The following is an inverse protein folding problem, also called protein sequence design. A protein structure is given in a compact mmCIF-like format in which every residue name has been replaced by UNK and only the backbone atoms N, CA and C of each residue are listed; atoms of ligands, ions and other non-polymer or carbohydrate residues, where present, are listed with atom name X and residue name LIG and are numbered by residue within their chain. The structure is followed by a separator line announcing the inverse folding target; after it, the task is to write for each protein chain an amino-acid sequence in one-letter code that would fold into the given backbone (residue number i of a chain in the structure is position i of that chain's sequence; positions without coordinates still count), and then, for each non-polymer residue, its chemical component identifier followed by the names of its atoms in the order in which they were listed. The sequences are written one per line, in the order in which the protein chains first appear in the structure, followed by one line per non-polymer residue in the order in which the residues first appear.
data_IF_524924427341
#
_entry.id   IF_524924427341
#
_cell.length_a   1.000
_cell.length_b   1.000
_cell.length_c   1.000
_cell.angle_alpha   90.00
_cell.angle_beta   90.00
_cell.angle_gamma   90.00
#
_symmetry.space_group_name_H-M   'P 1'
#
loop_
_entity.id
_entity.type
_entity.pdbx_description
1 polymer ?
#
# COMPACT_ATOMS: atom_id res chain seq x y z
N UNK A 1 13.09 19.05 -31.28
CA UNK A 1 11.42 20.08 -31.27
C UNK A 1 11.58 19.55 -30.19
N UNK A 2 11.50 20.32 -29.00
CA UNK A 2 11.26 20.31 -27.50
C UNK A 2 12.58 19.29 -26.11
N UNK A 3 12.57 18.44 -27.03
CA UNK A 3 13.79 17.56 -26.40
C UNK A 3 15.22 18.49 -25.97
N UNK A 4 15.59 19.53 -26.69
CA UNK A 4 17.00 20.03 -26.90
C UNK A 4 17.02 20.97 -25.59
N UNK A 5 15.86 21.72 -24.70
CA UNK A 5 15.73 22.50 -23.62
C UNK A 5 16.03 21.69 -22.60
N UNK A 6 16.09 21.91 -21.00
CA UNK A 6 16.30 21.68 -20.08
C UNK A 6 15.15 21.53 -19.38
N UNK A 7 14.29 20.47 -18.89
CA UNK A 7 13.16 20.39 -18.83
C UNK A 7 12.89 21.22 -17.12
N UNK A 8 11.65 22.33 -17.49
CA UNK A 8 11.09 23.37 -15.84
C UNK A 8 11.07 22.49 -14.53
N UNK A 9 10.94 21.42 -14.89
CA UNK A 9 10.62 20.70 -13.69
C UNK A 9 11.35 19.45 -13.62
N UNK A 10 11.88 19.15 -12.54
CA UNK A 10 13.04 17.68 -12.26
C UNK A 10 12.72 17.72 -10.30
N UNK A 11 11.85 16.17 -10.55
CA UNK A 11 11.63 15.99 -8.76
C UNK A 11 11.86 14.85 -9.14
N UNK A 12 12.80 14.27 -7.99
CA UNK A 12 12.57 13.31 -7.03
C UNK A 12 12.06 12.67 -6.39
N UNK A 13 11.75 11.15 -6.66
CA UNK A 13 10.57 10.32 -5.97
C UNK A 13 10.42 10.95 -4.38
N UNK A 14 9.56 11.31 -4.22
CA UNK A 14 9.17 12.02 -2.72
C UNK A 14 8.70 11.18 -1.94
N UNK A 15 8.29 10.01 -2.39
CA UNK A 15 8.03 8.71 -1.44
C UNK A 15 9.02 8.11 -0.55
N UNK A 16 9.77 7.46 -1.92
CA UNK A 16 11.13 6.89 -1.72
C UNK A 16 12.32 7.93 -1.05
N UNK A 17 12.14 9.13 -1.17
CA UNK A 17 12.71 9.69 -0.53
C UNK A 17 12.84 9.53 1.02
N UNK A 18 11.78 9.45 1.32
CA UNK A 18 11.76 9.00 3.25
C UNK A 18 11.33 7.56 3.54
N UNK A 19 11.47 6.60 2.20
CA UNK A 19 11.83 5.12 2.79
C UNK A 19 13.40 4.86 2.55
N UNK A 20 13.85 5.38 1.76
CA UNK A 20 15.62 4.30 1.75
C UNK A 20 16.21 5.69 2.77
N UNK A 21 16.04 6.74 3.28
CA UNK A 21 16.71 7.65 4.25
C UNK A 21 17.15 6.79 5.48
N UNK A 22 18.41 7.14 5.96
CA UNK A 22 19.35 6.30 6.89
C UNK A 22 19.64 7.24 8.08
N UNK A 23 19.71 8.38 8.08
CA UNK A 23 19.26 9.84 8.67
C UNK A 23 18.24 10.76 8.47
N UNK A 24 18.11 11.90 9.49
CA UNK A 24 16.77 12.45 9.41
C UNK A 24 17.15 13.40 8.40
N UNK A 25 18.33 13.76 7.90
CA UNK A 25 19.14 14.48 6.47
C UNK A 25 19.43 14.03 5.02
N UNK A 26 19.35 12.53 5.11
CA UNK A 26 19.17 12.00 3.80
C UNK A 26 17.53 11.58 3.96
N UNK A 27 16.63 11.69 5.10
CA UNK A 27 15.45 11.43 5.22
C UNK A 27 15.25 13.27 4.31
N UNK A 28 14.85 14.26 4.29
CA UNK A 28 14.68 14.97 3.70
C UNK A 28 14.72 15.69 2.50
N UNK A 29 13.32 15.53 2.00
CA UNK A 29 13.08 16.11 0.30
C UNK A 29 12.94 17.93 0.29
N UNK A 30 13.68 18.64 -0.75
CA UNK A 30 13.80 20.04 -0.85
C UNK A 30 13.69 20.22 -2.35
N UNK A 31 12.63 21.69 -1.81
CA UNK A 31 11.81 22.23 -2.90
C UNK A 31 13.20 23.63 -3.47
N UNK A 32 13.49 23.52 -4.97
CA UNK A 32 14.32 24.25 -5.07
C UNK A 32 14.21 24.97 -6.45
N UNK A 33 14.59 26.68 -6.38
CA UNK A 33 14.59 26.98 -7.47
C UNK A 33 15.64 27.44 -8.10
N UNK A 34 15.69 27.05 -9.66
CA UNK A 34 16.93 27.42 -10.00
C UNK A 34 17.05 28.42 -11.00
N UNK A 35 18.12 29.42 -11.36
CA UNK A 35 17.89 29.82 -12.43
C UNK A 35 19.15 29.59 -13.08
N UNK A 36 20.02 29.51 -14.65
CA UNK A 36 20.38 29.17 -15.09
C UNK A 36 21.43 30.35 -15.54
N UNK A 37 22.56 30.50 -15.14
CA UNK A 37 23.80 31.68 -15.28
C UNK A 37 23.96 31.41 -17.05
N UNK A 38 24.07 32.86 -17.45
CA UNK A 38 24.30 33.21 -18.87
C UNK A 38 25.57 32.75 -19.07
N UNK A 39 25.57 32.12 -20.56
CA UNK A 39 26.65 31.96 -20.55
C UNK A 39 26.62 31.68 -22.28
N UNK A 40 27.35 33.33 -23.08
CA UNK A 40 27.49 33.38 -24.74
C UNK A 40 28.22 31.64 -25.66
N UNK A 41 29.37 31.60 -24.70
CA UNK A 41 29.84 30.45 -25.04
C UNK A 41 29.01 29.13 -25.53
N UNK A 42 27.93 28.96 -25.03
CA UNK A 42 27.55 27.42 -24.81
C UNK A 42 26.10 28.14 -25.94
N UNK A 43 26.01 26.91 -27.04
CA UNK A 43 25.26 27.09 -28.45
C UNK A 43 23.92 27.04 -27.28
N UNK A 44 23.59 26.03 -25.82
CA UNK A 44 22.19 25.69 -25.64
C UNK A 44 21.61 27.21 -24.82
N UNK A 45 22.33 27.93 -24.46
CA UNK A 45 21.92 29.23 -23.62
C UNK A 45 21.73 30.49 -24.86
N UNK A 46 21.84 30.42 -26.47
CA UNK A 46 21.37 31.07 -27.03
C UNK A 46 20.19 30.58 -27.86
N UNK A 47 19.87 28.65 -27.77
CA UNK A 47 18.71 28.28 -27.48
C UNK A 47 17.48 28.73 -26.70
N UNK A 48 17.97 28.76 -25.23
CA UNK A 48 17.11 29.32 -24.61
C UNK A 48 16.64 30.59 -24.40
N UNK A 49 17.73 31.43 -24.76
CA UNK A 49 17.34 33.45 -25.28
C UNK A 49 16.74 33.19 -26.03
N UNK A 50 16.68 32.81 -27.29
CA UNK A 50 15.51 32.62 -28.61
C UNK A 50 14.37 32.35 -28.04
N UNK A 51 14.47 30.75 -27.35
CA UNK A 51 13.16 30.54 -26.91
C UNK A 51 12.60 31.84 -25.86
N UNK A 52 12.97 32.13 -24.90
CA UNK A 52 12.21 33.06 -24.37
C UNK A 52 11.87 34.58 -24.71
N UNK A 53 12.63 34.83 -25.43
CA UNK A 53 12.19 35.82 -26.76
C UNK A 53 10.91 35.87 -26.53
N UNK A 54 9.68 34.85 -26.86
CA UNK A 54 8.38 34.95 -27.31
C UNK A 54 7.79 34.90 -26.01
N UNK A 55 6.97 35.89 -25.98
CA UNK A 55 6.00 35.91 -24.78
C UNK A 55 5.26 35.00 -24.21
N UNK A 56 4.65 34.62 -25.07
CA UNK A 56 4.06 33.13 -24.72
C UNK A 56 4.41 31.91 -24.30
N UNK A 57 6.27 31.54 -24.74
CA UNK A 57 6.78 30.59 -24.18
C UNK A 57 6.83 30.85 -22.64
N UNK A 58 7.55 29.41 -21.86
CA UNK A 58 7.75 29.58 -20.68
C UNK A 58 8.88 29.58 -20.90
N UNK A 59 9.97 30.07 -19.39
CA UNK A 59 11.22 30.96 -19.16
C UNK A 59 11.31 29.37 -18.74
N UNK A 60 12.81 29.02 -19.64
CA UNK A 60 13.89 27.80 -19.70
C UNK A 60 15.05 28.36 -18.88
N UNK A 61 14.91 29.27 -18.51
CA UNK A 61 16.07 29.92 -17.86
C UNK A 61 15.56 30.11 -16.07
N UNK A 62 14.19 29.40 -15.82
CA UNK A 62 14.01 29.53 -14.90
C UNK A 62 13.54 27.90 -14.43
N UNK A 63 13.90 26.85 -13.64
CA UNK A 63 14.20 25.54 -12.94
C UNK A 63 13.73 25.45 -11.34
N UNK A 64 12.59 24.51 -11.53
CA UNK A 64 12.27 23.94 -10.24
C UNK A 64 12.96 22.14 -9.88
N UNK A 65 13.48 22.02 -8.93
CA UNK A 65 13.99 20.71 -8.91
C UNK A 65 13.30 20.76 -7.31
N UNK A 66 13.12 19.27 -7.17
CA UNK A 66 12.73 18.55 -6.11
C UNK A 66 13.60 17.54 -5.74
N UNK A 67 14.21 17.39 -4.13
CA UNK A 67 15.55 16.79 -4.22
C UNK A 67 15.58 16.47 -3.32
N UNK A 68 16.01 15.38 -3.00
CA UNK A 68 15.85 14.42 -1.62
C UNK A 68 17.63 14.15 -1.50
N UNK A 69 17.58 14.99 -0.62
CA UNK A 69 18.69 15.30 0.08
C UNK A 69 19.79 13.92 0.03
N UNK A 70 19.21 12.90 0.43
CA UNK A 70 20.23 11.75 0.19
C UNK A 70 21.29 11.66 -0.77
N UNK A 71 20.81 11.98 -2.41
CA UNK A 71 21.52 12.56 -3.48
C UNK A 71 22.66 13.41 -2.99
N UNK A 72 22.44 14.44 -2.83
CA UNK A 72 23.80 15.57 -2.50
C UNK A 72 24.57 15.57 -1.21
N UNK A 73 24.40 14.05 -0.10
CA UNK A 73 25.16 13.87 1.15
C UNK A 73 26.62 14.01 0.83
N UNK A 74 27.20 13.89 -0.69
CA UNK A 74 28.85 13.91 -0.65
C UNK A 74 28.98 15.53 -0.46
N UNK A 75 28.25 16.23 -0.82
CA UNK A 75 29.01 17.72 -0.79
C UNK A 75 28.76 18.41 0.71
N UNK A 76 27.81 17.24 1.89
CA UNK A 76 27.98 17.78 3.17
C UNK A 76 29.35 18.09 3.72
N UNK A 77 30.54 18.05 3.22
CA UNK A 77 31.39 18.37 3.66
C UNK A 77 32.32 19.67 3.07
N UNK A 78 32.35 19.98 1.82
CA UNK A 78 33.05 21.10 1.24
C UNK A 78 33.04 22.41 2.04
N UNK A 79 33.84 23.13 1.70
CA UNK A 79 34.01 24.46 2.74
C UNK A 79 32.91 25.51 2.51
N UNK A 80 32.81 26.12 3.95
CA UNK A 80 31.81 27.36 3.40
C UNK A 80 32.45 28.88 3.18
N UNK A 81 31.24 29.00 2.35
CA UNK A 81 31.52 30.53 2.22
C UNK A 81 32.31 31.00 0.82
N UNK A 82 31.77 31.07 -0.36
CA UNK A 82 31.90 32.10 -1.11
C UNK A 82 30.85 32.54 -1.26
N UNK A 83 30.19 34.01 -0.39
CA UNK A 83 28.96 35.00 -0.40
C UNK A 83 28.73 35.52 -1.62
N UNK A 84 29.03 35.29 -2.79
CA UNK A 84 28.48 35.68 -4.39
C UNK A 84 27.64 34.78 -5.09
N UNK A 85 26.38 34.22 -4.78
CA UNK A 85 25.81 33.13 -4.92
C UNK A 85 24.01 33.23 -4.31
N UNK A 86 24.46 34.41 -3.81
CA UNK A 86 22.45 34.60 -3.73
C UNK A 86 21.91 35.16 -4.39
N UNK A 87 21.45 34.31 -4.90
CA UNK A 87 20.01 34.08 -5.69
C UNK A 87 18.87 34.80 -5.62
N UNK A 88 19.12 36.77 -5.70
CA UNK A 88 18.15 37.78 -5.32
C UNK A 88 17.23 38.26 -6.24
N UNK A 89 15.53 38.11 -6.38
CA UNK A 89 14.96 38.93 -7.46
C UNK A 89 13.79 38.72 -6.65
N UNK A 90 12.39 39.02 -7.20
CA UNK A 90 11.53 39.32 -6.57
C UNK A 90 10.65 37.75 -6.79
N UNK A 91 11.13 36.92 -7.21
CA UNK A 91 10.40 35.29 -7.01
C UNK A 91 11.29 34.08 -5.77
N UNK A 92 12.30 34.89 -5.63
CA UNK A 92 12.64 34.07 -4.28
C UNK A 92 12.76 35.22 -3.10
N UNK A 93 12.26 36.58 -3.27
CA UNK A 93 11.57 37.48 -2.32
C UNK A 93 10.18 36.80 -1.87
N UNK A 94 9.59 36.40 -2.76
CA UNK A 94 7.73 35.88 -2.47
C UNK A 94 8.32 34.36 -2.04
N UNK A 95 9.37 33.40 -2.38
CA UNK A 95 9.16 32.30 -1.46
C UNK A 95 9.84 32.38 -0.14
N UNK A 96 10.46 33.36 0.11
CA UNK A 96 10.95 33.83 1.66
C UNK A 96 10.33 34.43 2.09
N UNK A 97 9.26 35.07 1.80
CA UNK A 97 7.89 35.44 2.43
C UNK A 97 6.54 34.91 2.57
N UNK A 98 6.81 33.77 1.90
CA UNK A 98 5.55 32.53 2.00
C UNK A 98 6.29 31.50 2.93
N UNK A 99 6.93 31.08 2.56
CA UNK A 99 8.13 29.73 2.90
C UNK A 99 8.90 29.87 4.53
N UNK A 100 8.39 30.50 5.46
CA UNK A 100 9.07 31.09 6.60
C UNK A 100 8.90 30.00 7.96
N UNK A 101 8.63 28.81 7.79
CA UNK A 101 8.53 27.39 8.64
C UNK A 101 10.43 27.83 9.41
N UNK A 102 10.37 27.51 10.79
CA UNK A 102 12.06 26.57 10.91
C UNK A 102 12.64 26.37 10.38
N UNK A 103 12.15 25.09 9.96
CA UNK A 103 12.72 24.20 9.09
C UNK A 103 13.13 24.78 7.63
N UNK A 104 12.79 25.49 6.88
CA UNK A 104 13.08 26.27 5.93
C UNK A 104 14.21 26.83 6.10
N UNK A 105 13.85 27.72 7.02
CA UNK A 105 15.03 28.54 7.36
C UNK A 105 16.64 28.32 7.68
N UNK A 106 16.46 27.10 8.45
CA UNK A 106 17.62 26.28 8.74
C UNK A 106 18.06 25.71 7.82
N UNK A 107 17.11 24.79 7.06
CA UNK A 107 17.78 24.57 5.33
C UNK A 107 18.57 25.20 4.64
N UNK A 108 17.80 26.58 4.40
CA UNK A 108 18.22 27.44 3.60
C UNK A 108 19.89 28.01 4.15
N UNK A 109 20.17 28.03 5.63
CA UNK A 109 21.28 28.54 6.61
C UNK A 109 22.41 27.74 5.91
N UNK A 110 22.12 26.11 6.52
CA UNK A 110 22.78 25.55 6.45
C UNK A 110 23.03 24.52 5.34
N UNK A 111 21.90 24.24 4.61
CA UNK A 111 22.45 23.10 2.90
C UNK A 111 22.49 24.33 2.14
N UNK A 112 22.09 25.27 1.51
CA UNK A 112 22.07 25.71 0.29
C UNK A 112 23.23 25.78 -0.23
N UNK A 113 24.53 25.88 0.37
CA UNK A 113 25.36 26.06 -0.39
C UNK A 113 25.80 24.45 -1.23
N UNK A 114 25.78 23.11 -0.23
CA UNK A 114 25.18 21.76 -0.69
C UNK A 114 24.63 21.72 -1.95
N UNK A 115 23.32 22.05 -1.99
CA UNK A 115 22.42 21.74 -2.41
C UNK A 115 22.69 22.58 -3.92
N UNK A 116 23.29 24.16 -4.18
CA UNK A 116 23.99 24.60 -5.02
C UNK A 116 25.08 23.86 -6.05
N UNK A 117 26.27 23.42 -5.27
CA UNK A 117 27.38 22.64 -5.24
C UNK A 117 26.57 21.45 -6.11
N UNK A 118 25.90 20.55 -5.53
CA UNK A 118 25.39 19.11 -6.45
C UNK A 118 24.59 19.73 -7.47
N UNK A 119 23.53 20.49 -7.47
CA UNK A 119 22.60 20.94 -8.78
C UNK A 119 23.72 21.13 -9.93
N UNK A 120 24.56 21.69 -9.47
CA UNK A 120 25.22 22.88 -10.12
C UNK A 120 26.70 22.12 -11.14
N UNK A 121 27.35 20.85 -10.49
CA UNK A 121 27.92 19.77 -10.86
C UNK A 121 27.20 19.02 -12.05
N UNK A 122 26.15 18.55 -11.80
CA UNK A 122 25.40 17.76 -12.49
C UNK A 122 24.81 18.03 -13.53
N UNK A 123 24.40 19.76 -13.38
CA UNK A 123 23.71 20.10 -14.42
C UNK A 123 24.53 20.75 -15.58
N UNK A 124 25.91 21.55 -14.87
CA UNK A 124 27.30 21.30 -15.94
C UNK A 124 28.15 20.49 -16.64
N UNK A 125 27.74 19.05 -16.14
CA UNK A 125 27.91 17.90 -16.61
C UNK A 125 26.88 17.74 -17.54
N UNK A 126 25.65 17.80 -17.53
CA UNK A 126 24.75 17.54 -18.82
C UNK A 126 24.69 18.41 -19.73
N UNK A 127 24.88 20.08 -19.13
CA UNK A 127 24.49 20.82 -20.25
C UNK A 127 25.59 22.17 -20.44
N UNK A 128 26.80 22.19 -19.87
CA UNK A 128 28.22 22.86 -19.77
C UNK A 128 27.30 23.98 -18.91
N UNK A 129 26.32 24.76 -18.15
CA UNK A 129 26.06 25.97 -18.29
C UNK A 129 25.87 25.41 -16.47
N UNK A 130 25.75 27.12 -15.84
CA UNK A 130 26.06 26.80 -14.90
C UNK A 130 24.16 26.89 -13.45
N UNK A 131 24.17 26.71 -12.50
CA UNK A 131 22.79 27.02 -11.89
C UNK A 131 23.21 28.24 -10.69
N UNK A 132 22.15 29.06 -10.57
CA UNK A 132 22.03 29.71 -9.25
C UNK A 132 20.95 29.06 -8.73
N UNK A 133 20.86 28.57 -7.36
CA UNK A 133 19.80 28.00 -6.58
C UNK A 133 18.85 28.67 -5.14
N UNK A 134 17.91 28.67 -5.01
CA UNK A 134 17.66 28.78 -4.07
C UNK A 134 16.47 27.90 -3.46
N UNK A 135 16.48 27.96 -2.03
CA UNK A 135 15.30 26.48 -1.30
C UNK A 135 14.29 26.89 -0.88
N UNK A 136 13.32 26.94 -1.48
CA UNK A 136 11.84 27.68 -1.49
C UNK A 136 11.81 26.82 0.13
N UNK A 137 11.25 25.49 0.06
CA UNK A 137 10.82 24.69 1.29
C UNK A 137 11.80 23.17 1.59
N UNK A 138 11.59 22.89 2.75
CA UNK A 138 12.30 21.42 2.91
C UNK A 138 10.78 20.72 3.83
N UNK A 139 10.69 19.34 3.63
CA UNK A 139 9.90 18.61 4.41
C UNK A 139 10.92 17.14 4.78
N UNK A 140 11.14 17.14 6.32
CA UNK A 140 11.19 16.27 7.29
C UNK A 140 10.55 15.37 7.62
N UNK A 141 10.84 14.00 7.52
CA UNK A 141 10.10 12.99 7.50
C UNK A 141 9.86 13.23 8.95
N UNK A 142 8.68 13.14 9.75
CA UNK A 142 8.17 13.54 10.94
C UNK A 142 9.11 12.75 12.28
N UNK A 143 9.67 13.56 13.22
CA UNK A 143 10.13 12.48 14.22
C UNK A 143 9.45 11.84 15.15
N UNK A 144 9.82 11.04 15.41
CA UNK A 144 8.64 9.70 15.96
C UNK A 144 7.82 10.21 16.94
N UNK A 145 6.80 10.67 16.27
CA UNK A 145 5.52 10.96 17.08
C UNK A 145 4.79 10.19 17.76
N UNK A 146 4.85 10.29 19.25
CA UNK A 146 4.38 9.83 20.60
C UNK A 146 3.04 9.18 20.21
N UNK A 147 2.66 8.15 21.21
CA UNK A 147 1.36 7.71 21.44
C UNK A 147 0.35 7.76 20.72
N UNK A 148 0.10 9.22 20.45
CA UNK A 148 -1.39 9.42 19.41
C UNK A 148 -0.95 8.76 17.61
N UNK A 149 -0.06 8.51 16.95
CA UNK A 149 -0.40 7.94 16.28
C UNK A 149 -0.30 6.53 16.25
N UNK A 150 -0.52 5.40 16.60
CA UNK A 150 -0.89 4.14 17.04
C UNK A 150 -2.22 4.06 16.87
N UNK A 151 -3.38 5.27 17.71
CA UNK A 151 -4.62 5.23 17.65
C UNK A 151 -4.52 6.18 16.22
N UNK A 152 -4.11 7.37 15.54
CA UNK A 152 -4.35 7.75 14.21
C UNK A 152 -4.31 6.21 13.35
N UNK A 153 -3.59 5.90 13.70
CA UNK A 153 -3.04 4.73 12.42
C UNK A 153 -3.89 3.88 12.35
N UNK A 154 -4.83 3.15 13.55
CA UNK A 154 -6.41 2.35 13.68
C UNK A 154 -7.30 3.37 12.92
N UNK A 155 -7.54 4.38 13.54
CA UNK A 155 -8.69 5.22 13.10
C UNK A 155 -8.38 5.90 11.72
N UNK A 156 -7.18 5.60 11.26
CA UNK A 156 -7.13 6.09 9.90
C UNK A 156 -7.10 5.00 8.56
N UNK A 157 -7.07 3.55 9.58
CA UNK A 157 -6.49 2.26 8.82
C UNK A 157 -8.17 2.26 7.74
N UNK A 158 -9.46 2.68 7.89
CA UNK A 158 -10.08 2.61 6.90
C UNK A 158 -10.27 3.55 6.21
N UNK A 159 -9.21 4.77 5.76
CA UNK A 159 -9.46 5.82 4.90
C UNK A 159 -9.47 5.36 3.54
N UNK A 160 -10.39 5.63 3.08
CA UNK A 160 -10.76 5.42 1.45
C UNK A 160 -9.53 5.49 0.68
N UNK A 161 -9.34 7.18 0.85
CA UNK A 161 -8.04 7.37 0.11
C UNK A 161 -6.87 6.89 0.06
N UNK A 162 -6.57 6.59 1.52
CA UNK A 162 -5.34 5.74 1.82
C UNK A 162 -5.13 4.61 1.22
N UNK A 163 -6.37 3.74 1.57
CA UNK A 163 -6.40 2.60 0.84
C UNK A 163 -6.55 1.94 -0.49
N UNK A 164 -6.65 3.71 -1.48
CA UNK A 164 -6.73 3.36 -2.81
C UNK A 164 -5.19 3.52 -3.12
N UNK A 165 -4.89 4.78 -2.59
CA UNK A 165 -3.08 5.01 -2.73
C UNK A 165 -2.50 3.44 -2.69
N UNK A 166 -3.01 3.17 -1.42
CA UNK A 166 -2.13 2.02 -1.54
C UNK A 166 -2.21 0.38 -2.29
N UNK A 167 -4.11 0.52 -2.55
CA UNK A 167 -4.01 -0.21 -3.73
C UNK A 167 -3.53 -0.17 -5.14
N UNK A 168 -3.67 0.70 -5.54
CA UNK A 168 -2.95 0.98 -6.89
C UNK A 168 -1.79 1.61 -6.79
N UNK A 169 -0.24 1.05 -5.80
CA UNK A 169 1.14 1.34 -5.99
C UNK A 169 1.19 0.00 -6.70
N UNK A 170 2.59 0.02 -7.36
CA UNK A 170 3.42 -0.60 -8.09
C UNK A 170 4.00 -1.82 -7.53
N UNK A 171 3.61 -3.20 -7.72
CA UNK A 171 4.38 -3.88 -7.34
C UNK A 171 5.58 -4.26 -7.27
N UNK A 172 6.20 -4.53 -5.63
CA UNK A 172 7.27 -4.12 -5.38
C UNK A 172 7.90 -5.86 -5.28
N UNK A 173 9.52 -5.48 -5.96
CA UNK A 173 10.30 -6.80 -5.81
C UNK A 173 9.98 -7.99 -7.72
N UNK A 174 10.59 -8.58 -8.07
CA UNK A 174 10.76 -9.27 -8.76
C UNK A 174 9.31 -10.63 -8.54
N UNK A 175 9.54 -10.95 -7.67
CA UNK A 175 8.03 -11.73 -7.16
C UNK A 175 7.11 -11.58 -7.06
N UNK A 176 6.58 -10.28 -6.44
CA UNK A 176 5.35 -9.36 -6.47
C UNK A 176 5.15 -9.13 -7.82
N UNK A 177 6.21 -8.65 -9.09
CA UNK A 177 5.70 -8.41 -10.69
C UNK A 177 4.93 -10.06 -10.89
N UNK A 178 5.88 -11.49 -10.39
CA UNK A 178 5.53 -12.26 -11.28
C UNK A 178 3.98 -12.89 -10.39
N UNK A 179 3.45 -12.58 -9.34
CA UNK A 179 2.48 -13.14 -8.83
C UNK A 179 1.47 -12.35 -8.92
N UNK A 180 1.35 -10.96 -9.77
CA UNK A 180 0.28 -9.77 -9.39
C UNK A 180 -0.50 -10.16 -9.93
N UNK A 181 -0.59 -11.63 -11.24
CA UNK A 181 -2.10 -12.37 -11.69
C UNK A 181 -3.09 -12.44 -10.73
N UNK A 182 -2.44 -13.34 -9.50
CA UNK A 182 -3.18 -13.70 -8.35
C UNK A 182 -4.00 -12.70 -7.48
N UNK A 183 -3.84 -11.63 -7.49
CA UNK A 183 -4.71 -10.17 -7.05
C UNK A 183 -6.10 -10.14 -7.90
N UNK A 184 -5.67 -10.51 -9.76
CA UNK A 184 -6.64 -9.74 -9.95
C UNK A 184 -7.82 -10.99 -10.10
N UNK A 185 -6.94 -12.37 -9.85
CA UNK A 185 -7.79 -13.56 -10.44
C UNK A 185 -8.68 -13.56 -8.98
N UNK A 186 -8.21 -13.37 -7.74
CA UNK A 186 -8.53 -13.28 -6.19
C UNK A 186 -10.21 -12.62 -6.27
N UNK A 187 -9.39 -11.10 -6.98
CA UNK A 187 -10.93 -10.46 -6.83
C UNK A 187 -11.71 -10.61 -7.61
N UNK A 188 -11.23 -11.15 -9.33
CA UNK A 188 -12.74 -11.49 -10.48
C UNK A 188 -13.36 -13.03 -9.28
N UNK A 189 -12.65 -14.14 -8.29
CA UNK A 189 -13.67 -15.09 -7.88
C UNK A 189 -14.04 -14.60 -6.63
N UNK A 190 -13.86 -13.16 -5.76
CA UNK A 190 -14.43 -12.98 -5.14
C UNK A 190 -15.64 -12.08 -5.50
N UNK A 191 -16.06 -11.79 -6.52
CA UNK A 191 -17.10 -11.20 -7.16
C UNK A 191 -17.90 -12.13 -7.98
N UNK A 192 -17.70 -13.42 -8.37
CA UNK A 192 -18.38 -14.11 -8.79
C UNK A 192 -18.69 -15.10 -6.93
N UNK A 193 -18.10 -15.21 -6.44
CA UNK A 193 -18.90 -15.69 -5.01
C UNK A 193 -19.76 -15.21 -4.88
N UNK A 194 -19.84 -13.24 -5.03
CA UNK A 194 -20.84 -12.57 -4.00
C UNK A 194 -22.02 -12.62 -5.69
N UNK A 195 -21.90 -12.97 -6.89
CA UNK A 195 -23.07 -12.89 -8.03
C UNK A 195 -23.50 -14.30 -7.45
N UNK A 196 -23.17 -14.81 -7.39
CA UNK A 196 -23.71 -16.76 -6.88
C UNK A 196 -24.08 -16.58 -5.57
N UNK A 197 -23.64 -16.20 -4.48
CA UNK A 197 -24.71 -15.93 -3.06
C UNK A 197 -25.78 -14.99 -3.11
N UNK A 198 -25.92 -14.00 -4.21
CA UNK A 198 -26.88 -13.33 -4.69
C UNK A 198 -28.15 -14.22 -5.57
N UNK A 199 -27.41 -15.39 -5.86
CA UNK A 199 -28.43 -16.55 -6.57
C UNK A 199 -28.98 -17.39 -5.43
N UNK A 200 -28.26 -17.58 -4.63
CA UNK A 200 -28.83 -18.35 -3.02
C UNK A 200 -30.12 -17.10 -2.65
N UNK A 201 -30.16 -16.15 -2.84
CA UNK A 201 -31.68 -15.84 -2.13
C UNK A 201 -32.59 -16.30 -2.44
N UNK A 202 -32.74 -16.85 -3.62
CA UNK A 202 -33.69 -17.89 -4.30
C UNK A 202 -34.42 -18.66 -2.71
N UNK A 203 -33.65 -19.32 -1.58
CA UNK A 203 -33.71 -20.07 -0.89
C UNK A 203 -34.87 -19.08 0.41
N UNK A 204 -35.45 -17.60 0.16
CA UNK A 204 -36.39 -17.17 0.65
C UNK A 204 -37.36 -17.09 0.19
N UNK A 205 -38.71 -16.95 0.95
CA UNK A 205 -39.95 -17.32 0.04
C UNK A 205 -40.35 -16.74 -0.91
N UNK A 206 -40.38 -17.38 -2.17
CA UNK A 206 -40.42 -16.95 -3.48
C UNK A 206 -41.84 -17.62 -3.88
N UNK A 207 -42.43 -16.22 -4.93
CA UNK A 207 -43.57 -16.34 -5.26
C UNK A 207 -43.77 -17.60 -6.55
N UNK A 208 -42.83 -17.89 -6.90
CA UNK A 208 -42.93 -19.11 -7.93
C UNK A 208 -41.56 -20.14 -7.86
N UNK A 209 -41.76 -20.77 -6.69
CA UNK A 209 -40.60 -21.90 -6.33
C UNK A 209 -40.58 -23.01 -7.46
N UNK A 210 -41.15 -22.93 -8.64
CA UNK A 210 -41.07 -24.00 -9.26
C UNK A 210 -40.19 -23.50 -10.82
N UNK A 211 -39.71 -22.06 -10.59
CA UNK A 211 -38.86 -21.49 -11.53
C UNK A 211 -37.57 -22.20 -11.04
N UNK A 212 -37.37 -21.93 -9.90
CA UNK A 212 -35.90 -22.00 -9.21
C UNK A 212 -35.53 -24.11 -9.05
N UNK A 213 -36.46 -24.36 -8.79
CA UNK A 213 -36.51 -26.30 -8.67
C UNK A 213 -36.29 -26.40 -10.55
N UNK A 214 -36.90 -25.72 -11.29
CA UNK A 214 -36.31 -26.14 -12.55
C UNK A 214 -35.22 -25.59 -13.18
N UNK A 215 -34.59 -24.58 -12.77
CA UNK A 215 -33.15 -23.95 -13.29
C UNK A 215 -32.36 -24.87 -12.27
N UNK A 216 -32.48 -25.42 -11.53
CA UNK A 216 -31.64 -26.33 -10.39
C UNK A 216 -31.33 -27.53 -11.40
N UNK A 217 -32.48 -28.04 -12.49
CA UNK A 217 -32.19 -29.32 -13.01
C UNK A 217 -31.18 -28.93 -14.27
N UNK A 218 -31.11 -27.26 -14.78
CA UNK A 218 -30.35 -27.10 -15.39
C UNK A 218 -28.68 -27.36 -15.55
N UNK A 219 -27.66 -27.99 -16.53
CA UNK A 219 -26.79 -27.84 -16.56
C UNK A 219 -25.87 -26.44 -15.67
N UNK A 220 -26.52 -25.36 -15.93
CA UNK A 220 -25.56 -24.26 -15.57
C UNK A 220 -26.47 -23.72 -14.07
N UNK A 221 -27.41 -24.27 -13.77
CA UNK A 221 -28.18 -24.72 -12.21
C UNK A 221 -27.27 -25.63 -11.29
N UNK A 222 -27.00 -26.76 -12.02
CA UNK A 222 -25.73 -27.37 -11.25
C UNK A 222 -24.49 -27.29 -11.03
N UNK A 223 -24.58 -26.52 -11.92
CA UNK A 223 -22.97 -25.64 -11.87
C UNK A 223 -22.89 -24.93 -10.98
N UNK A 224 -23.81 -23.72 -10.58
CA UNK A 224 -24.09 -22.80 -9.60
C UNK A 224 -24.03 -23.84 -8.27
N UNK A 225 -25.04 -24.40 -8.05
CA UNK A 225 -24.98 -25.35 -7.06
C UNK A 225 -24.03 -26.26 -6.11
N UNK A 226 -22.75 -26.39 -7.29
CA UNK A 226 -22.10 -26.77 -6.92
C UNK A 226 -20.54 -25.99 -7.45
N UNK A 227 -21.24 -24.50 -6.96
CA UNK A 227 -19.69 -23.39 -7.21
C UNK A 227 -18.82 -23.30 -5.82
N UNK A 228 -19.09 -24.19 -5.02
CA UNK A 228 -17.77 -24.44 -3.57
C UNK A 228 -16.25 -24.72 -4.24
N UNK A 229 -16.26 -25.45 -5.51
CA UNK A 229 -15.17 -25.86 -6.16
C UNK A 229 -14.53 -24.74 -6.37
N UNK A 230 -14.85 -23.00 -6.34
CA UNK A 230 -14.31 -22.21 -6.40
C UNK A 230 -13.53 -21.49 -5.02
N UNK A 231 -13.96 -22.06 -4.16
CA UNK A 231 -13.56 -21.78 -2.46
C UNK A 231 -12.14 -22.68 -2.59
N UNK A 232 -11.48 -24.05 -3.07
CA UNK A 232 -10.80 -24.41 -3.24
C UNK A 232 -9.54 -23.59 -3.97
N UNK A 233 -9.70 -23.08 -5.00
CA UNK A 233 -8.35 -22.11 -5.54
C UNK A 233 -7.93 -21.14 -4.80
N UNK A 234 -8.89 -20.77 -3.75
CA UNK A 234 -8.48 -20.04 -2.75
C UNK A 234 -7.46 -20.50 -1.48
N UNK A 235 -7.89 -21.71 -1.47
CA UNK A 235 -6.88 -22.79 -0.30
C UNK A 235 -5.92 -22.74 -1.01
N UNK A 236 -6.15 -23.49 -2.63
CA UNK A 236 -4.34 -23.50 -3.02
C UNK A 236 -3.77 -22.14 -3.38
N UNK A 237 -4.13 -20.83 -3.33
CA UNK A 237 -3.19 -19.96 -3.28
C UNK A 237 -3.16 -19.40 -2.01
N UNK A 238 -3.32 -20.06 -0.93
CA UNK A 238 -3.20 -19.93 0.07
C UNK A 238 -1.52 -20.47 0.28
N UNK A 239 -2.20 -22.14 0.23
CA UNK A 239 -0.54 -22.87 0.31
C UNK A 239 0.52 -22.31 -0.35
N UNK A 240 0.55 -22.12 -1.50
CA UNK A 240 1.60 -21.13 -2.64
C UNK A 240 2.12 -20.42 -1.85
N UNK A 241 1.55 -19.30 -1.73
CA UNK A 241 2.13 -18.06 -1.03
C UNK A 241 2.53 -18.24 0.31
N UNK A 242 1.99 -19.41 1.11
CA UNK A 242 2.81 -19.69 2.46
C UNK A 242 4.25 -20.48 2.22
N UNK A 243 4.31 -21.38 1.31
CA UNK A 243 5.35 -21.59 0.40
C UNK A 243 6.64 -20.80 0.22
N UNK A 244 6.39 -20.15 -0.54
CA UNK A 244 7.23 -18.74 -1.31
C UNK A 244 7.41 -18.20 0.09
N UNK A 245 6.56 -17.47 0.42
CA UNK A 245 6.95 -16.87 1.70
C UNK A 245 8.41 -17.21 2.93
N UNK A 246 7.53 -19.04 2.86
CA UNK A 246 8.92 -19.42 3.72
C UNK A 246 9.66 -19.99 3.05
N UNK A 247 9.86 -20.22 1.63
CA UNK A 247 11.16 -20.99 1.40
C UNK A 247 11.79 -19.56 1.16
N UNK A 248 11.56 -18.24 0.75
CA UNK A 248 12.49 -16.93 0.54
C UNK A 248 12.85 -16.59 1.81
N UNK A 249 12.39 -16.67 2.99
CA UNK A 249 12.46 -15.87 4.24
C UNK A 249 13.53 -16.95 5.01
N UNK A 250 13.89 -17.99 4.42
CA UNK A 250 15.12 -19.01 4.93
C UNK A 250 14.57 -19.11 6.07
N UNK A 251 12.76 -19.28 6.89
CA UNK A 251 12.94 -19.52 8.33
C UNK A 251 13.44 -20.71 8.88
N UNK A 252 12.90 -21.88 8.43
CA UNK A 252 13.44 -22.59 8.32
C UNK A 252 14.44 -23.46 7.92
N UNK A 253 15.42 -23.89 7.96
CA UNK A 253 16.47 -24.80 8.03
C UNK A 253 16.91 -26.29 8.00
N UNK A 254 17.64 -26.77 7.84
CA UNK A 254 17.90 -27.91 7.90
C UNK A 254 18.04 -28.42 9.80
N UNK A 255 19.36 -27.47 9.61
CA UNK A 255 19.88 -26.86 10.98
C UNK A 255 19.04 -26.44 12.36
N UNK A 256 17.48 -26.18 11.72
CA UNK A 256 16.74 -25.56 13.10
C UNK A 256 16.14 -26.61 13.94
N UNK A 257 15.91 -26.34 14.97
CA UNK A 257 15.90 -27.13 16.12
C UNK A 257 13.87 -27.37 16.04
N UNK A 258 13.15 -28.63 16.13
CA UNK A 258 12.49 -28.64 16.61
C UNK A 258 11.45 -27.98 18.05
N UNK A 259 12.20 -27.10 18.63
CA UNK A 259 11.41 -25.85 19.22
C UNK A 259 11.34 -24.58 18.58
N UNK A 260 12.53 -24.76 17.65
CA UNK A 260 12.25 -23.32 16.78
C UNK A 260 11.23 -23.65 15.51
N UNK A 261 10.82 -24.54 14.84
CA UNK A 261 10.13 -24.88 14.03
C UNK A 261 8.60 -24.83 14.81
N UNK A 262 8.28 -25.29 15.92
CA UNK A 262 7.26 -25.17 16.73
C UNK A 262 7.14 -23.37 16.93
N UNK A 263 7.71 -22.84 17.62
CA UNK A 263 7.51 -21.40 17.52
C UNK A 263 7.26 -20.63 16.14
N UNK A 264 7.57 -20.78 15.50
CA UNK A 264 7.51 -20.20 13.89
C UNK A 264 5.93 -20.66 13.43
N UNK A 265 5.43 -22.36 13.74
CA UNK A 265 4.49 -21.85 13.50
C UNK A 265 3.46 -21.86 14.11
N UNK A 266 4.04 -21.89 15.45
CA UNK A 266 2.61 -20.90 16.20
C UNK A 266 2.65 -19.17 15.67
N UNK A 267 3.20 -18.57 15.03
CA UNK A 267 3.73 -17.41 15.06
C UNK A 267 2.93 -17.05 13.64
N UNK A 268 3.14 -18.02 12.62
CA UNK A 268 2.39 -18.35 11.65
C UNK A 268 0.72 -18.33 11.61
N UNK A 269 0.65 -19.33 12.57
CA UNK A 269 -0.80 -19.11 12.65
C UNK A 269 -1.61 -18.00 13.50
N UNK A 270 -0.88 -17.67 14.35
CA UNK A 270 -1.48 -16.46 15.29
C UNK A 270 -1.06 -15.29 14.43
N UNK A 271 -0.36 -14.98 13.60
CA UNK A 271 -0.52 -14.12 12.75
C UNK A 271 -1.61 -14.10 11.65
N UNK A 272 -1.85 -15.16 11.24
CA UNK A 272 -3.10 -15.50 10.17
C UNK A 272 -4.44 -15.20 10.97
N UNK A 273 -4.47 -15.51 12.02
CA UNK A 273 -5.93 -15.90 12.89
C UNK A 273 -6.15 -14.43 13.16
N UNK A 274 -4.93 -13.35 14.07
CA UNK A 274 -5.24 -12.10 14.41
C UNK A 274 -6.24 -11.13 13.37
N UNK A 275 -5.43 -11.67 11.63
CA UNK A 275 -5.82 -10.94 10.67
C UNK A 275 -7.47 -11.12 10.69
N UNK A 276 -7.77 -11.99 11.05
CA UNK A 276 -9.40 -12.64 10.53
C UNK A 276 -10.20 -11.98 11.71
N UNK A 277 -9.96 -12.52 12.79
CA UNK A 277 -10.31 -11.69 13.92
C UNK A 277 -11.18 -10.68 14.30
N UNK A 278 -10.81 -9.16 13.72
CA UNK A 278 -11.36 -7.71 14.05
C UNK A 278 -12.98 -7.98 12.42
N UNK A 279 -12.51 -8.32 11.45
CA UNK A 279 -13.29 -8.91 10.82
C UNK A 279 -14.11 -9.46 11.10
N UNK A 280 -14.32 -10.86 11.55
CA UNK A 280 -15.09 -11.94 12.06
C UNK A 280 -16.27 -11.18 13.65
N UNK A 281 -15.27 -10.41 14.78
CA UNK A 281 -15.88 -9.44 15.58
C UNK A 281 -16.75 -8.80 15.31
N UNK A 282 -16.56 -7.78 14.37
CA UNK A 282 -17.32 -6.94 13.45
C UNK A 282 -18.52 -7.85 12.99
N UNK A 283 -18.47 -9.07 12.14
CA UNK A 283 -19.80 -9.87 11.35
C UNK A 283 -20.43 -10.18 12.52
N UNK A 284 -19.87 -10.49 13.86
CA UNK A 284 -20.86 -11.11 14.81
C UNK A 284 -21.33 -10.10 15.54
N UNK A 285 -21.28 -8.80 15.42
CA UNK A 285 -21.65 -7.81 16.41
C UNK A 285 -23.07 -6.92 15.44
N UNK A 286 -22.60 -7.33 13.97
CA UNK A 286 -23.66 -6.36 13.19
C UNK A 286 -24.89 -7.18 13.03
N UNK A 287 -24.48 -8.43 13.32
CA UNK A 287 -25.78 -9.75 12.64
C UNK A 287 -26.39 -9.24 14.26
N UNK A 288 -25.60 -9.78 15.79
CA UNK A 288 -26.04 -9.83 16.98
C UNK A 288 -27.02 -8.74 17.72
N UNK A 289 -26.43 -7.40 16.85
CA UNK A 289 -26.51 -6.09 17.62
C UNK A 289 -27.66 -5.85 16.72
N UNK A 290 -26.59 -5.08 15.07
CA UNK A 290 -26.94 -3.75 14.45
C UNK A 290 -28.43 -4.64 13.80
N UNK A 291 -27.87 -5.29 13.13
CA UNK A 291 -29.25 -5.92 12.34
C UNK A 291 -30.70 -5.93 12.75
N UNK A 292 -30.39 -6.35 14.03
CA UNK A 292 -32.27 -6.13 14.73
C UNK A 292 -32.61 -5.15 15.07
N UNK A 293 -31.80 -3.58 14.88
CA UNK A 293 -32.34 -2.67 15.14
C UNK A 293 -32.48 -1.64 13.32
N UNK A 294 -31.79 -2.04 12.48
CA UNK A 294 -32.07 -1.35 11.44
C UNK A 294 -33.36 -1.73 10.63
N UNK A 295 -34.86 -2.59 11.13
CA UNK A 295 -35.63 -2.58 10.42
C UNK A 295 -36.87 -3.06 11.23
N UNK A 296 -38.40 -3.43 11.21
CA UNK A 296 -38.97 -3.75 11.76
C UNK A 296 -40.03 -4.37 10.83
N UNK A 297 -41.09 -5.96 11.22
CA UNK A 297 -41.88 -6.24 10.74
C UNK A 297 -41.73 -7.51 10.55
N UNK A 298 -42.57 -8.66 10.51
CA UNK A 298 -42.83 -9.82 11.15
C UNK A 298 -41.99 -10.80 10.00
N UNK A 299 -41.29 -10.17 8.84
CA UNK A 299 -40.77 -11.06 7.66
C UNK A 299 -38.57 -10.69 7.68
N UNK A 300 -39.05 -9.45 8.31
CA UNK A 300 -37.61 -8.93 8.39
C UNK A 300 -36.80 -9.70 10.11
N UNK A 301 -38.10 -10.24 11.16
CA UNK A 301 -37.84 -10.98 12.07
C UNK A 301 -37.36 -12.49 11.62
N UNK A 302 -38.06 -12.93 11.12
CA UNK A 302 -37.60 -14.62 10.24
C UNK A 302 -36.68 -14.35 9.95
N UNK A 303 -35.90 -13.59 9.08
CA UNK A 303 -34.58 -13.91 8.65
C UNK A 303 -33.44 -13.18 9.54
N UNK A 304 -33.73 -12.58 10.54
CA UNK A 304 -32.04 -11.72 11.49
C UNK A 304 -32.70 -12.32 12.87
N UNK A 305 -33.23 -13.22 13.65
CA UNK A 305 -33.85 -13.64 14.48
C UNK A 305 -33.02 -14.81 14.42
N UNK A 306 -32.38 -15.66 13.92
CA UNK A 306 -31.16 -16.80 13.78
C UNK A 306 -30.08 -16.02 13.84
N UNK A 307 -29.82 -15.03 13.28
CA UNK A 307 -28.79 -14.34 13.63
C UNK A 307 -28.59 -13.95 14.71
N UNK A 308 -29.35 -12.94 15.27
CA UNK A 308 -28.99 -12.11 16.70
C UNK A 308 -29.12 -13.53 17.77
N UNK A 309 -30.02 -14.77 17.65
CA UNK A 309 -29.93 -15.78 18.77
C UNK A 309 -28.70 -16.77 18.39
N UNK A 310 -28.47 -17.23 17.21
CA UNK A 310 -26.66 -17.46 17.67
C UNK A 310 -25.75 -16.68 17.84
N UNK A 311 -25.80 -15.53 17.46
CA UNK A 311 -24.70 -14.79 17.37
C UNK A 311 -24.83 -14.23 19.17
N UNK A 312 -25.63 -14.41 19.92
CA UNK A 312 -25.24 -14.80 21.41
C UNK A 312 -25.33 -15.58 22.39
N UNK A 313 -25.32 -17.49 21.57
CA UNK A 313 -25.56 -18.23 22.24
C UNK A 313 -24.13 -19.28 21.60
N UNK A 314 -24.00 -18.72 20.45
CA UNK A 314 -23.02 -19.87 20.13
C UNK A 314 -22.03 -18.95 19.04
N UNK A 315 -21.53 -18.03 19.47
CA UNK A 315 -20.63 -16.77 18.56
C UNK A 315 -19.34 -17.40 19.05
N UNK A 316 -19.26 -18.02 19.89
CA UNK A 316 -17.36 -18.81 20.20
C UNK A 316 -17.32 -19.53 19.37
N UNK A 317 -18.42 -20.43 18.49
CA UNK A 317 -17.84 -21.34 18.14
C UNK A 317 -17.26 -20.60 16.27
N UNK A 318 -17.58 -19.43 16.36
CA UNK A 318 -17.02 -18.85 15.25
C UNK A 318 -15.54 -18.30 15.03
N UNK A 319 -15.37 -17.47 16.71
CA UNK A 319 -14.18 -17.03 16.67
C UNK A 319 -13.35 -18.73 17.24
N UNK A 320 -13.51 -19.52 17.71
CA UNK A 320 -12.46 -20.76 17.61
C UNK A 320 -12.90 -21.69 16.76
N UNK A 321 -13.13 -21.08 15.17
CA UNK A 321 -12.96 -21.45 13.91
C UNK A 321 -13.23 -23.51 14.01
N UNK A 322 -14.29 -23.17 14.43
CA UNK A 322 -14.87 -24.82 15.09
C UNK A 322 -16.34 -25.15 14.35
N UNK A 323 -16.56 -23.65 13.53
CA UNK A 323 -18.26 -23.43 12.60
C UNK A 323 -18.57 -24.47 11.78
N UNK A 324 -17.69 -24.95 11.34
CA UNK A 324 -17.33 -25.78 9.98
C UNK A 324 -18.14 -27.19 10.53
N UNK A 325 -18.00 -27.59 12.01
CA UNK A 325 -18.90 -28.77 12.03
C UNK A 325 -19.91 -28.84 13.05
N UNK A 326 -20.48 -27.59 12.94
CA UNK A 326 -21.77 -27.47 12.97
C UNK A 326 -22.61 -26.46 12.82
N UNK A 327 -22.60 -26.35 11.69
CA UNK A 327 -23.45 -25.46 10.46
C UNK A 327 -24.94 -25.12 10.92
N UNK A 328 -25.41 -25.87 11.45
CA UNK A 328 -26.51 -25.55 12.28
C UNK A 328 -27.17 -24.76 13.26
N UNK A 329 -26.30 -24.49 13.88
CA UNK A 329 -25.82 -23.51 15.08
C UNK A 329 -24.93 -22.31 15.35
N UNK A 330 -25.03 -21.48 13.78
CA UNK A 330 -23.89 -20.96 13.38
C UNK A 330 -24.19 -19.34 13.54
N UNK A 331 -24.19 -17.78 13.43
CA UNK A 331 -24.50 -16.93 13.58
C UNK A 331 -24.56 -16.87 11.73
N UNK A 332 -23.35 -17.06 10.88
CA UNK A 332 -23.52 -17.24 9.67
C UNK A 332 -22.81 -18.36 9.18
N UNK A 333 -23.96 -18.81 8.01
CA UNK A 333 -23.88 -20.18 7.56
C UNK A 333 -22.54 -19.96 6.93
N UNK A 334 -22.33 -18.78 5.92
CA UNK A 334 -21.15 -18.73 5.12
C UNK A 334 -19.36 -18.87 5.45
N UNK A 335 -19.33 -18.35 7.09
CA UNK A 335 -18.41 -18.65 7.75
C UNK A 335 -17.34 -20.22 7.27
N UNK A 336 -18.01 -20.63 7.32
CA UNK A 336 -17.72 -22.12 7.75
C UNK A 336 -16.46 -22.35 6.12
N UNK A 337 -16.36 -21.57 5.56
CA UNK A 337 -15.01 -22.06 4.77
C UNK A 337 -14.13 -21.12 5.48
N UNK A 338 -14.05 -20.06 5.88
CA UNK A 338 -13.04 -19.03 6.65
C UNK A 338 -12.52 -20.68 8.09
N UNK A 339 -13.10 -20.84 8.93
CA UNK A 339 -12.84 -22.06 9.72
C UNK A 339 -11.98 -23.18 9.22
N UNK A 340 -12.63 -23.47 7.81
CA UNK A 340 -12.07 -24.69 6.95
C UNK A 340 -10.76 -24.16 6.51
N UNK A 341 -10.66 -22.76 6.45
CA UNK A 341 -8.82 -22.48 5.96
C UNK A 341 -8.03 -22.80 6.51
N UNK A 342 -8.59 -21.62 8.16
CA UNK A 342 -7.45 -21.87 9.36
C UNK A 342 -7.24 -23.17 9.78
N UNK A 343 -8.12 -24.03 9.33
CA UNK A 343 -7.33 -25.48 9.61
C UNK A 343 -6.56 -26.20 8.68
N UNK A 344 -7.32 -26.05 7.56
CA UNK A 344 -6.16 -26.99 5.85
C UNK A 344 -4.72 -25.59 6.11
N UNK A 345 -4.87 -24.58 6.30
CA UNK A 345 -3.56 -23.34 6.44
C UNK A 345 -2.73 -24.33 7.48
N UNK A 346 -2.88 -24.82 8.45
CA UNK A 346 -2.26 -25.16 10.08
C UNK A 346 -1.45 -26.53 9.30
N UNK A 347 -2.34 -27.33 8.58
CA UNK A 347 -1.96 -28.39 8.07
C UNK A 347 -0.75 -28.20 6.84
N UNK A 348 -1.33 -27.02 6.09
CA UNK A 348 -0.28 -27.07 4.90
C UNK A 348 1.25 -26.53 5.29
N UNK A 349 1.32 -25.62 6.48
CA UNK A 349 2.26 -25.08 7.35
C UNK A 349 2.82 -26.18 7.99
N UNK A 350 2.14 -27.17 8.75
CA UNK A 350 3.03 -28.12 8.98
C UNK A 350 3.71 -29.21 7.97
N UNK A 351 3.28 -29.30 6.91
CA UNK A 351 3.88 -30.03 6.13
C UNK A 351 5.15 -29.21 4.99
N UNK A 352 4.37 -27.57 5.00
CA UNK A 352 6.10 -26.71 4.48
C UNK A 352 7.07 -27.05 5.52
N UNK A 353 6.86 -26.66 6.73
CA UNK A 353 7.89 -26.87 7.93
C UNK A 353 8.82 -27.90 7.80
N UNK A 354 7.77 -29.38 7.92
CA UNK A 354 8.23 -30.82 7.31
C UNK A 354 9.21 -30.85 6.12
N UNK A 355 8.92 -30.24 4.84
CA UNK A 355 9.62 -30.70 3.61
C UNK A 355 11.08 -29.76 3.61
N UNK A 356 11.02 -28.32 4.26
CA UNK A 356 12.03 -27.37 4.46
C UNK A 356 12.95 -27.97 5.29
N UNK A 357 12.71 -28.80 6.63
CA UNK A 357 13.36 -29.59 7.31
C UNK A 357 14.32 -30.36 6.70
N UNK A 358 13.37 -31.10 5.68
CA UNK A 358 13.76 -32.36 5.53
C UNK A 358 14.15 -32.31 3.44
N UNK A 359 15.16 -31.52 3.16
CA UNK A 359 14.92 -31.26 1.59
C UNK A 359 15.43 -31.90 0.43
N UNK A 360 15.17 -33.66 1.51
CA UNK A 360 16.05 -34.70 0.27
C UNK A 360 15.02 -35.77 0.46
N UNK A 361 14.15 -34.94 1.00
CA UNK A 361 12.68 -36.21 0.70
C UNK A 361 11.84 -35.46 0.22
#
# INVERSE_FOLDING_TARGET
SRNELPPLYSFDDYDACFVNGTSELASTYCMVYAEIQANDSVELWHKIETHNAYRFNYKNDRLYFGLCLSRCMQFVNESPANDNFTLNNEITQYFEMVHKYPLDLEMRSSYSQMIQECLNEEFERKYHLKLNTFVEYCERRPEQVSLKEKAWRLLTSFSVIRNYYRLTQPYRGEIGQQFAYLDGFRSASTLLVLWIHSFYLQFLPAHNPGYFEDQAKTTVGLMFLNSTVIIEMFMVMSGLLLHLKCSQSAIVTPQSSWKRCLQIFLIIQISHYVRFLPTLIALIGVNSIILTSLADGPYWRHIIEPGRTFGRTTWWKNLLMINNFSPKDTISPHTWYLASNFQIFAVYTMIIIFVLKYPQY
#
